data_IF_298548367161
#
_entry.id   IF_298548367161
#
_cell.length_a   1.000
_cell.length_b   1.000
_cell.length_c   1.000
_cell.angle_alpha   90.00
_cell.angle_beta   90.00
_cell.angle_gamma   90.00
#
_symmetry.space_group_name_H-M   'P 1'
#
loop_
_entity.id
_entity.type
_entity.pdbx_description
1 polymer ?
#
# COMPACT_ATOMS: atom_id res chain seq x y z
N UNK A 1 -4.66 -24.61 0.76
CA UNK A 1 -4.69 -23.78 1.68
C UNK A 1 -4.31 -22.46 1.57
N UNK A 2 -4.98 -21.32 0.88
CA UNK A 2 -4.71 -19.70 0.96
C UNK A 2 -3.79 -19.20 1.87
N UNK A 3 -2.91 -18.58 1.44
CA UNK A 3 -2.23 -17.63 2.33
C UNK A 3 -3.39 -16.20 2.92
N UNK A 4 -3.37 -16.14 3.84
CA UNK A 4 -3.55 -15.47 4.50
C UNK A 4 -3.01 -13.71 3.94
N UNK A 5 -3.68 -13.16 2.34
CA UNK A 5 -3.38 -11.65 2.68
C UNK A 5 -2.96 -10.63 3.50
N UNK A 6 -2.06 -10.61 4.20
CA UNK A 6 -1.97 -9.36 4.95
C UNK A 6 -1.70 -7.77 4.18
N UNK A 7 -2.41 -7.01 4.09
CA UNK A 7 -2.36 -5.77 3.04
C UNK A 7 -1.36 -4.59 3.94
N UNK A 8 -0.96 -5.38 5.04
CA UNK A 8 -0.12 -4.45 5.89
C UNK A 8 1.10 -3.96 5.16
N UNK A 9 1.52 -2.51 4.58
CA UNK A 9 2.57 -2.46 4.66
C UNK A 9 3.38 -2.53 5.65
N UNK A 10 4.53 -3.44 5.19
CA UNK A 10 5.70 -3.48 6.71
C UNK A 10 6.38 -2.08 5.99
N UNK A 11 5.56 -1.00 7.56
CA UNK A 11 6.15 0.38 7.05
C UNK A 11 5.19 1.07 6.38
N UNK A 12 4.43 2.26 6.41
CA UNK A 12 3.99 3.11 5.84
C UNK A 12 5.32 4.15 5.78
N UNK A 13 6.37 3.78 6.18
CA UNK A 13 7.49 4.76 6.48
C UNK A 13 8.42 4.43 5.41
N UNK A 14 8.38 5.58 4.26
CA UNK A 14 9.59 5.66 3.23
C UNK A 14 11.18 5.11 3.70
N UNK A 15 11.30 4.34 3.69
CA UNK A 15 12.96 3.79 3.95
C UNK A 15 13.91 4.62 2.95
N UNK A 16 14.35 5.43 3.53
CA UNK A 16 15.03 6.87 2.86
C UNK A 16 16.00 6.51 2.04
N UNK A 17 16.62 4.97 1.85
CA UNK A 17 17.49 4.56 1.01
C UNK A 17 17.19 3.79 0.21
N UNK A 18 15.97 3.50 -0.44
CA UNK A 18 15.68 2.60 -1.68
C UNK A 18 14.46 2.42 -2.16
N UNK A 19 14.42 4.02 -2.56
CA UNK A 19 12.87 4.29 -3.05
C UNK A 19 12.57 3.43 -4.40
N UNK A 20 13.77 3.19 -5.26
CA UNK A 20 13.26 2.63 -6.67
C UNK A 20 12.88 1.09 -6.69
N UNK A 21 13.99 0.75 -6.04
CA UNK A 21 13.89 -1.24 -4.85
C UNK A 21 12.37 -1.11 -4.40
N UNK A 22 11.85 0.12 -3.87
CA UNK A 22 10.33 -0.13 -3.11
C UNK A 22 9.09 -0.04 -4.70
N UNK A 23 9.74 0.65 -5.27
CA UNK A 23 8.94 1.20 -6.49
C UNK A 23 8.85 -0.17 -7.43
N UNK A 24 9.87 -0.72 -7.26
CA UNK A 24 9.82 -2.32 -8.64
C UNK A 24 9.17 -2.94 -7.67
N UNK A 25 9.13 -3.55 -6.49
CA UNK A 25 8.51 -4.60 -5.79
C UNK A 25 7.52 -3.99 -5.62
N UNK A 26 6.48 -2.67 -5.59
CA UNK A 26 5.21 -2.24 -5.62
C UNK A 26 4.44 -2.83 -6.89
N UNK A 27 5.17 -1.95 -8.32
CA UNK A 27 5.01 -2.65 -9.60
C UNK A 27 4.97 -4.46 -9.83
N UNK A 28 5.82 -5.09 -9.10
CA UNK A 28 5.63 -6.55 -9.66
C UNK A 28 4.52 -7.03 -8.75
N UNK A 29 3.73 -6.59 -7.83
CA UNK A 29 2.73 -6.62 -7.25
C UNK A 29 1.32 -6.54 -8.01
N UNK A 30 1.39 -5.18 -8.61
CA UNK A 30 0.32 -5.04 -9.24
C UNK A 30 0.56 -5.93 -10.40
N UNK A 31 1.68 -6.58 -11.19
CA UNK A 31 1.61 -7.38 -12.03
C UNK A 31 1.15 -8.45 -11.90
N UNK A 32 1.03 -8.70 -10.66
CA UNK A 32 0.34 -10.49 -10.38
C UNK A 32 -1.13 -10.62 -10.76
N UNK A 33 -1.28 -11.51 -11.22
CA UNK A 33 -2.50 -11.38 -11.88
C UNK A 33 -3.70 -11.61 -10.78
N UNK A 34 -3.16 -12.42 -9.66
CA UNK A 34 -4.24 -12.77 -8.46
C UNK A 34 -4.66 -11.40 -7.82
N UNK A 35 -3.84 -10.38 -7.50
CA UNK A 35 -4.46 -9.39 -6.86
C UNK A 35 -5.73 -8.46 -7.68
N UNK A 36 -6.24 -8.22 -6.74
CA UNK A 36 -7.69 -7.40 -6.98
C UNK A 36 -7.64 -6.31 -6.92
N UNK A 37 -8.48 -5.57 -7.80
CA UNK A 37 -9.01 -4.20 -8.49
C UNK A 37 -8.19 -3.28 -7.18
N UNK A 38 -9.18 -3.41 -5.85
CA UNK A 38 -8.70 -2.62 -4.49
C UNK A 38 -7.57 -2.52 -4.13
N UNK A 39 -7.08 -4.00 -4.21
CA UNK A 39 -5.91 -3.89 -4.25
C UNK A 39 -4.93 -2.92 -4.91
N UNK A 40 -4.81 -3.66 -6.78
CA UNK A 40 -3.95 -2.95 -7.13
C UNK A 40 -4.25 -0.87 -6.64
N UNK A 41 -5.64 -0.45 -7.01
CA UNK A 41 -5.46 0.67 -6.85
C UNK A 41 -4.89 1.14 -5.20
N UNK A 42 -4.48 0.59 -4.43
CA UNK A 42 -4.10 1.10 -3.29
C UNK A 42 -2.44 0.71 -3.56
N UNK A 43 -2.10 0.04 -3.89
CA UNK A 43 -0.41 -0.39 -4.73
C UNK A 43 -0.21 1.17 -5.37
N UNK A 44 -0.92 1.20 -6.85
CA UNK A 44 -0.90 2.32 -7.04
C UNK A 44 -0.49 4.15 -6.17
N UNK A 45 -1.53 3.91 -5.25
CA UNK A 45 -1.33 5.41 -4.70
C UNK A 45 0.00 5.33 -3.84
N UNK A 46 0.19 4.03 -3.34
CA UNK A 46 1.26 4.01 -2.73
C UNK A 46 2.71 4.27 -3.30
N UNK A 47 2.54 3.85 -4.69
CA UNK A 47 3.86 4.22 -5.73
C UNK A 47 4.29 5.84 -5.52
N UNK A 48 2.79 6.52 -6.06
CA UNK A 48 3.19 7.77 -5.74
C UNK A 48 3.46 8.39 -4.70
N UNK A 49 3.51 7.91 -3.65
CA UNK A 49 3.46 8.62 -2.24
C UNK A 49 5.24 8.24 -2.66
N UNK A 50 5.42 7.09 -2.68
CA UNK A 50 7.09 7.03 -2.85
C UNK A 50 7.65 7.79 -3.49
N UNK A 51 7.33 7.87 -4.70
CA UNK A 51 7.71 8.84 -6.07
C UNK A 51 7.40 10.00 -5.23
N UNK A 52 6.77 10.50 -4.34
CA UNK A 52 6.46 12.09 -3.78
C UNK A 52 7.52 12.42 -2.86
N UNK A 53 8.17 11.30 -2.25
CA UNK A 53 9.03 11.22 -0.90
C UNK A 53 7.85 11.67 0.17
N UNK A 54 6.75 11.62 0.04
CA UNK A 54 5.58 11.90 1.29
C UNK A 54 5.15 10.71 2.00
N UNK A 55 6.15 10.99 3.42
CA UNK A 55 5.85 10.28 4.80
C UNK A 55 4.45 10.65 5.01
N UNK A 56 3.85 9.09 5.44
CA UNK A 56 2.31 9.13 5.62
C UNK A 56 2.71 9.47 7.20
N UNK A 57 1.84 10.40 7.81
CA UNK A 57 1.89 10.59 9.32
C UNK A 57 1.50 9.09 9.94
N UNK A 58 2.04 9.50 11.48
CA UNK A 58 1.57 8.40 12.08
C UNK A 58 -0.14 7.98 12.13
N UNK A 59 -0.53 6.90 11.82
CA UNK A 59 -1.97 6.38 12.08
C UNK A 59 -2.51 6.43 10.82
N UNK A 60 -1.98 6.69 9.73
CA UNK A 60 -2.75 6.89 8.18
C UNK A 60 -2.23 5.90 7.46
N UNK A 61 -3.46 5.19 6.92
CA UNK A 61 -3.51 4.12 5.98
C UNK A 61 -3.71 4.61 4.58
N UNK A 62 -3.89 3.64 3.80
CA UNK A 62 -4.13 3.49 2.24
C UNK A 62 -5.74 2.64 1.90
N UNK A 63 -6.59 3.32 1.75
CA UNK A 63 -8.10 2.29 1.62
C UNK A 63 -8.84 2.96 0.47
N UNK A 64 -8.69 2.09 -0.60
CA UNK A 64 -9.64 2.47 -1.85
C UNK A 64 -8.69 3.75 -2.67
N UNK A 65 -7.48 3.50 -2.65
CA UNK A 65 -6.88 4.86 -3.38
C UNK A 65 -6.22 6.07 -2.41
N UNK A 66 -7.01 6.06 -1.07
CA UNK A 66 -7.28 7.21 -0.46
C UNK A 66 -6.65 7.07 0.63
N UNK A 67 -5.90 8.47 1.14
CA UNK A 67 -5.18 8.25 2.69
C UNK A 67 -6.27 8.08 3.36
N UNK A 68 -6.48 7.85 4.24
CA UNK A 68 -7.72 7.91 5.47
C UNK A 68 -7.23 7.49 6.91
N UNK A 69 -6.96 7.93 7.82
CA UNK A 69 -6.72 8.01 9.36
C UNK A 69 -7.45 6.51 9.69
N UNK A 70 -6.35 5.96 10.62
CA UNK A 70 -6.89 4.36 11.39
C UNK A 70 -8.47 4.22 11.75
N UNK A 71 -8.55 5.70 12.33
CA UNK A 71 -9.50 5.43 13.02
C UNK A 71 -11.27 5.67 11.74
N UNK A 72 -11.16 5.80 10.38
CA UNK A 72 -12.14 5.93 9.92
C UNK A 72 -11.97 5.12 9.05
N UNK A 73 -11.21 3.74 8.93
CA UNK A 73 -11.15 2.65 8.67
C UNK A 73 -11.90 1.85 8.50
N UNK A 74 -12.89 1.54 7.43
CA UNK A 74 -13.44 0.55 6.96
C UNK A 74 -13.13 -0.79 7.14
N UNK A 75 -13.43 -1.63 8.29
CA UNK A 75 -12.51 -3.33 8.07
C UNK A 75 -14.09 -4.09 7.90
N UNK A 76 -13.69 -4.00 6.70
CA UNK A 76 -14.65 -5.31 5.78
C UNK A 76 -14.36 -6.93 6.13
N UNK A 77 -14.63 -7.15 6.90
CA UNK A 77 -14.55 -8.93 7.66
C UNK A 77 -15.00 -9.90 5.89
N UNK A 78 -14.28 -9.59 5.13
CA UNK A 78 -14.64 -10.81 4.62
C UNK A 78 -14.53 -12.09 4.80
#
# INVERSE_FOLDING_TARGET
>A
MSRPFYPLPLCPIPIPWDVDGRIKELQAMIDDPTISEEQKTNLHTAMDLYSKIVLLGPWRIIQDGKIVDLQDVDIHCA
#
